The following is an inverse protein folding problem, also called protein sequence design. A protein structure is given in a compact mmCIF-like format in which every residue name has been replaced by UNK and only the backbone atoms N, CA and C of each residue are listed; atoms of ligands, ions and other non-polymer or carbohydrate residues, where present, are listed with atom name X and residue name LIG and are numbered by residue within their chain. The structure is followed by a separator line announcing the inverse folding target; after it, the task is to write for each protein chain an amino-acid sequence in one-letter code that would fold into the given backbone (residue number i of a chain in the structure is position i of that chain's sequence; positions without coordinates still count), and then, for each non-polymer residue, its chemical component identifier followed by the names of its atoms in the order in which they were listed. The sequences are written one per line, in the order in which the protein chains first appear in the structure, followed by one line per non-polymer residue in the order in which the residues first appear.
data_IF_214861393436
#
_entry.id   IF_214861393436
#
_cell.length_a   1.000
_cell.length_b   1.000
_cell.length_c   1.000
_cell.angle_alpha   90.00
_cell.angle_beta   90.00
_cell.angle_gamma   90.00
#
_symmetry.space_group_name_H-M   'P 1'
#
loop_
_entity.id
_entity.type
_entity.pdbx_description
1 polymer ?
#
# COMPACT_ATOMS: atom_id res chain seq x y z
N UNK A 1 -4.81 6.64 -15.58
CA UNK A 1 -3.62 6.01 -15.23
C UNK A 1 -4.51 5.18 -13.97
N UNK A 2 -5.62 5.68 -13.47
CA UNK A 2 -6.55 5.15 -12.07
C UNK A 2 -7.74 4.70 -13.08
N UNK A 3 -8.51 5.24 -14.25
CA UNK A 3 -9.69 4.91 -14.59
C UNK A 3 -9.14 3.27 -15.69
N UNK A 4 -7.89 3.64 -16.27
CA UNK A 4 -7.00 2.68 -17.13
C UNK A 4 -6.88 0.91 -15.97
N UNK A 5 -6.53 1.22 -14.93
CA UNK A 5 -5.93 0.53 -14.15
C UNK A 5 -7.76 -0.06 -13.96
N UNK A 6 -8.38 0.73 -13.18
CA UNK A 6 -10.01 0.09 -13.10
C UNK A 6 -10.94 -0.90 -13.87
N UNK A 7 -10.48 -0.30 -15.20
CA UNK A 7 -11.17 -0.69 -16.57
C UNK A 7 -10.33 -2.19 -17.06
N UNK A 8 -9.39 -2.28 -16.45
CA UNK A 8 -8.03 -3.58 -16.58
C UNK A 8 -8.31 -4.40 -15.53
N UNK A 9 -9.30 -3.71 -14.39
CA UNK A 9 -8.89 -4.73 -13.42
C UNK A 9 -10.75 -5.02 -13.52
N UNK A 10 -11.30 -4.83 -14.21
CA UNK A 10 -12.98 -5.05 -14.51
C UNK A 10 -13.04 -5.91 -15.66
N UNK A 11 -12.17 -5.91 -16.58
CA UNK A 11 -11.87 -6.81 -17.43
C UNK A 11 -11.34 -8.02 -17.97
N UNK A 12 -10.63 -8.13 -16.93
CA UNK A 12 -9.98 -9.21 -16.07
C UNK A 12 -11.14 -10.59 -15.76
N UNK A 13 -12.39 -10.34 -15.07
CA UNK A 13 -13.46 -10.84 -14.55
C UNK A 13 -12.82 -11.23 -13.34
N UNK A 14 -12.24 -10.27 -12.54
CA UNK A 14 -11.68 -10.63 -11.17
C UNK A 14 -12.95 -9.76 -10.11
N UNK A 15 -13.38 -8.69 -11.08
CA UNK A 15 -14.22 -7.74 -9.82
C UNK A 15 -15.65 -8.03 -9.25
N UNK A 16 -16.51 -7.73 -8.67
CA UNK A 16 -18.02 -7.90 -8.63
C UNK A 16 -18.29 -6.53 -7.59
N UNK A 17 -19.50 -6.55 -8.00
CA UNK A 17 -20.70 -5.40 -7.14
C UNK A 17 -21.34 -5.77 -6.09
N UNK A 18 -20.91 -5.75 -4.82
CA UNK A 18 -21.86 -5.96 -3.34
C UNK A 18 -21.97 -4.77 -2.78
N UNK A 19 -23.33 -4.48 -2.01
CA UNK A 19 -23.34 -3.18 -1.13
C UNK A 19 -23.34 -2.38 -2.06
N UNK A 20 -23.49 -2.21 -3.25
CA UNK A 20 -23.30 -0.40 -3.80
C UNK A 20 -21.59 -0.27 -4.36
N UNK A 21 -20.93 -1.33 -3.62
CA UNK A 21 -19.49 -0.67 -3.54
C UNK A 21 -18.86 -1.45 -4.94
N UNK A 22 -17.67 -1.24 -5.98
CA UNK A 22 -17.19 -2.27 -6.51
C UNK A 22 -15.85 -2.49 -5.74
N UNK A 23 -15.64 -4.06 -5.45
CA UNK A 23 -14.75 -4.82 -5.03
C UNK A 23 -13.67 -6.21 -6.06
N UNK A 24 -12.60 -5.85 -5.61
CA UNK A 24 -11.86 -6.90 -6.26
C UNK A 24 -11.48 -8.73 -5.46
N UNK A 25 -11.34 -9.58 -5.62
CA UNK A 25 -11.05 -11.15 -5.79
C UNK A 25 -9.97 -11.26 -4.93
N UNK A 26 -9.37 -10.17 -4.16
CA UNK A 26 -8.21 -10.42 -4.14
C UNK A 26 -7.45 -11.63 -2.80
N UNK A 27 -8.57 -12.51 -2.82
CA UNK A 27 -8.74 -13.22 -1.76
C UNK A 27 -8.21 -14.57 -2.80
N UNK A 28 -8.40 -14.50 -3.93
CA UNK A 28 -7.65 -15.42 -5.29
C UNK A 28 -6.33 -15.25 -5.21
N UNK A 29 -6.23 -14.16 -4.49
CA UNK A 29 -4.38 -14.43 -4.92
C UNK A 29 -3.64 -14.36 -3.39
N UNK A 30 -4.06 -14.70 -2.15
CA UNK A 30 -4.10 -15.21 -1.08
C UNK A 30 -3.69 -14.01 -0.05
N UNK A 31 -4.88 -12.66 -0.37
CA UNK A 31 -5.19 -11.19 0.39
C UNK A 31 -6.21 -11.98 1.89
N UNK A 32 -6.21 -11.45 2.61
CA UNK A 32 -7.12 -11.79 4.47
C UNK A 32 -8.34 -11.57 3.81
N UNK A 33 -8.83 -10.45 2.97
CA UNK A 33 -9.99 -10.46 2.35
C UNK A 33 -10.34 -9.59 1.26
N UNK A 34 -11.71 -9.51 0.22
CA UNK A 34 -11.52 -8.78 -0.89
C UNK A 34 -11.38 -7.39 -0.68
N UNK A 35 -11.24 -6.56 -1.24
CA UNK A 35 -10.68 -5.35 -1.43
C UNK A 35 -11.75 -4.87 -1.91
N UNK A 36 -12.18 -3.31 -1.40
CA UNK A 36 -13.45 -2.07 -2.21
C UNK A 36 -12.59 -1.78 -3.10
N UNK A 37 -12.64 -1.74 -3.87
CA UNK A 37 -11.68 -0.45 -5.12
C UNK A 37 -13.06 0.91 -5.43
N UNK A 38 -13.79 0.69 -5.06
CA UNK A 38 -14.92 1.75 -5.41
C UNK A 38 -16.03 2.20 -4.14
N UNK A 39 -15.92 2.57 -3.70
CA UNK A 39 -16.84 2.69 -2.64
C UNK A 39 -18.37 3.45 -2.99
N UNK A 40 -19.09 2.98 -2.35
CA UNK A 40 -21.21 3.24 -2.67
C UNK A 40 -21.22 4.63 -2.52
N UNK A 41 -20.44 5.49 -2.14
CA UNK A 41 -20.92 7.02 -2.39
C UNK A 41 -19.92 7.64 -3.53
N UNK A 42 -19.21 6.83 -4.39
CA UNK A 42 -18.28 7.14 -5.28
C UNK A 42 -16.71 7.55 -4.76
N UNK A 43 -15.90 7.59 -5.74
CA UNK A 43 -14.37 7.60 -5.25
C UNK A 43 -13.87 6.29 -5.48
N UNK A 44 -12.68 6.42 -5.56
CA UNK A 44 -11.26 5.24 -5.27
C UNK A 44 -11.14 4.97 -3.70
N UNK A 45 -10.51 3.99 -3.69
CA UNK A 45 -10.01 3.66 -1.94
C UNK A 45 -8.49 3.55 -2.31
N UNK A 46 -7.79 3.94 -1.26
CA UNK A 46 -5.92 3.88 -1.62
C UNK A 46 -5.52 2.54 -2.12
N UNK A 47 -6.20 1.30 -1.84
CA UNK A 47 -6.12 0.20 -3.32
C UNK A 47 -6.16 0.44 -4.46
N UNK A 48 -6.63 1.09 -4.99
CA UNK A 48 -6.69 1.49 -6.41
C UNK A 48 -5.32 2.62 -6.99
N UNK A 49 -4.93 3.26 -6.26
CA UNK A 49 -3.71 3.97 -6.48
C UNK A 49 -2.12 3.57 -6.13
N UNK A 50 -2.69 2.03 -5.08
CA UNK A 50 -1.40 1.62 -4.89
C UNK A 50 -1.08 0.81 -6.15
N UNK A 51 -2.12 0.07 -6.95
CA UNK A 51 -1.85 -0.63 -7.83
C UNK A 51 -1.52 0.08 -8.72
N UNK A 52 -2.24 1.11 -9.35
CA UNK A 52 -1.84 1.74 -10.76
C UNK A 52 -0.61 2.45 -10.31
N UNK A 53 -0.25 2.63 -9.37
CA UNK A 53 1.25 3.36 -8.77
C UNK A 53 2.80 1.86 -9.17
N UNK A 54 2.28 0.92 -9.04
CA UNK A 54 2.77 -0.07 -9.45
C UNK A 54 2.97 -0.69 -10.86
N UNK A 55 1.86 -0.59 -11.31
CA UNK A 55 1.38 -0.79 -12.51
C UNK A 55 2.71 0.75 -12.96
N UNK A 56 2.50 1.32 -12.99
CA UNK A 56 3.36 2.45 -14.05
C UNK A 56 4.58 2.44 -13.57
N UNK A 57 5.03 1.89 -12.43
CA UNK A 57 6.50 1.54 -11.95
C UNK A 57 7.06 0.44 -13.39
N UNK A 58 5.97 -0.70 -13.57
CA UNK A 58 6.18 -2.23 -14.35
C UNK A 58 6.23 -1.32 -15.58
N UNK A 59 5.45 -0.45 -16.40
CA UNK A 59 5.53 -0.01 -17.45
C UNK A 59 6.46 0.88 -18.10
N UNK A 60 6.84 1.38 -17.05
CA UNK A 60 8.28 1.76 -17.39
C UNK A 60 9.79 1.39 -17.59
N UNK A 61 9.34 0.11 -17.27
CA UNK A 61 10.39 -0.95 -17.66
C UNK A 61 11.25 -1.07 -16.24
N UNK A 62 11.16 -0.34 -15.21
CA UNK A 62 11.43 -1.26 -13.83
C UNK A 62 10.97 -2.89 -13.66
N UNK A 63 11.74 -3.65 -13.72
CA UNK A 63 11.42 -4.88 -12.86
C UNK A 63 11.91 -5.15 -11.55
N UNK A 64 12.59 -4.35 -11.22
CA UNK A 64 12.95 -4.36 -9.65
C UNK A 64 12.42 -3.25 -8.97
N UNK A 65 11.52 -3.56 -8.09
CA UNK A 65 11.00 -2.25 -7.26
C UNK A 65 11.02 -2.59 -5.84
N UNK A 66 11.60 -1.72 -4.70
CA UNK A 66 11.72 -2.48 -3.57
C UNK A 66 11.02 -1.22 -2.81
N UNK A 67 10.01 -1.80 -1.66
CA UNK A 67 9.12 -0.76 -1.04
C UNK A 67 9.97 -1.06 0.34
N UNK A 68 9.83 0.50 0.87
CA UNK A 68 10.73 0.47 2.28
C UNK A 68 9.16 0.80 3.19
N UNK A 69 9.02 0.18 4.15
CA UNK A 69 7.52 0.83 5.06
C UNK A 69 7.77 0.06 6.65
N UNK A 70 7.06 0.60 7.20
CA UNK A 70 6.80 0.43 8.61
C UNK A 70 6.33 -0.89 8.54
N UNK A 71 6.16 -2.17 9.55
CA UNK A 71 6.11 -3.56 9.62
C UNK A 71 4.21 -3.37 10.18
N UNK A 72 3.96 -1.90 10.33
CA UNK A 72 2.58 -2.18 10.52
C UNK A 72 1.56 -1.90 9.47
N UNK A 73 2.85 -1.73 8.30
CA UNK A 73 2.03 -1.94 6.90
C UNK A 73 1.88 -3.50 6.69
N UNK A 74 2.73 -4.38 6.79
CA UNK A 74 2.64 -5.52 6.40
C UNK A 74 1.33 -6.26 5.86
N UNK A 75 -0.13 -5.90 6.25
CA UNK A 75 -1.36 -6.10 5.25
C UNK A 75 -1.51 -5.66 4.01
N UNK A 76 -0.79 -4.27 3.55
CA UNK A 76 -0.76 -4.05 2.55
C UNK A 76 0.12 -4.84 1.27
N UNK A 77 1.50 -5.79 2.13
CA UNK A 77 1.75 -6.56 0.61
C UNK A 77 1.49 -7.00 -0.32
N UNK A 78 0.03 -8.24 0.72
CA UNK A 78 -0.68 -8.99 0.16
C UNK A 78 -1.44 -7.99 -1.16
N UNK A 79 -2.47 -7.22 -0.72
CA UNK A 79 -3.47 -6.69 -1.20
C UNK A 79 -2.87 -6.18 -2.90
N UNK A 80 -1.62 -5.39 -2.69
CA UNK A 80 -0.86 -4.81 -3.62
C UNK A 80 -0.77 -5.58 -5.05
N UNK A 81 -0.20 -6.54 -4.24
CA UNK A 81 0.49 -7.90 -4.96
C UNK A 81 -0.66 -8.69 -5.88
N UNK A 82 -1.70 -8.77 -5.32
CA UNK A 82 -3.72 -9.16 -5.48
C UNK A 82 -3.58 -8.78 -6.61
N UNK A 83 -3.64 -7.12 -6.54
CA UNK A 83 -3.77 -6.15 -7.52
C UNK A 83 -3.20 -6.42 -8.83
N UNK A 84 -1.78 -6.32 -9.00
CA UNK A 84 -1.30 -6.76 -9.88
C UNK A 84 -1.07 -7.78 -10.49
N UNK A 85 -1.24 -9.05 -9.75
CA UNK A 85 -1.64 -10.39 -10.50
C UNK A 85 -2.95 -10.45 -11.05
N UNK A 86 -4.11 -9.80 -11.00
CA UNK A 86 -5.61 -9.48 -11.24
C UNK A 86 -5.13 -8.89 -12.40
N UNK A 87 -5.11 -7.78 -12.59
CA UNK A 87 -4.35 -6.84 -14.04
C UNK A 87 -4.05 -7.97 -15.17
N UNK A 88 -3.25 -9.16 -15.30
CA UNK A 88 -2.73 -9.89 -15.82
C UNK A 88 -1.76 -9.18 -16.97
N UNK A 89 -0.95 -8.29 -16.17
CA UNK A 89 0.00 -7.66 -17.57
C UNK A 89 1.48 -8.40 -17.22
N UNK A 90 1.73 -9.60 -16.75
CA UNK A 90 3.03 -10.42 -16.78
C UNK A 90 3.75 -10.11 -15.89
N UNK A 91 3.40 -9.11 -14.74
CA UNK A 91 4.34 -8.79 -13.58
C UNK A 91 4.15 -10.10 -12.53
N UNK A 92 5.50 -10.06 -12.63
CA UNK A 92 5.95 -11.02 -11.31
C UNK A 92 5.31 -11.20 -9.90
N UNK A 93 5.01 -12.22 -9.10
CA UNK A 93 4.22 -12.74 -8.14
C UNK A 93 4.63 -12.02 -7.35
N UNK A 94 6.12 -11.81 -7.15
CA UNK A 94 7.23 -11.30 -6.29
C UNK A 94 7.29 -9.46 -6.22
N UNK A 95 6.87 -9.11 -7.73
CA UNK A 95 6.58 -7.91 -7.15
C UNK A 95 5.79 -6.95 -7.06
N UNK A 96 5.96 -5.99 -6.36
CA UNK A 96 7.05 -5.01 -5.37
C UNK A 96 7.75 -6.18 -4.22
N UNK A 97 9.15 -6.02 -4.17
CA UNK A 97 9.91 -6.47 -3.07
C UNK A 97 9.55 -5.33 -2.06
N UNK A 98 9.84 -5.75 -0.64
CA UNK A 98 9.60 -5.16 0.73
C UNK A 98 10.45 -5.15 1.49
N UNK A 99 10.85 -4.24 2.06
CA UNK A 99 11.58 -3.93 3.24
C UNK A 99 11.01 -3.44 4.43
N UNK A 100 10.74 -4.23 5.51
CA UNK A 100 10.19 -3.70 6.36
C UNK A 100 10.60 -3.20 7.86
N UNK A 101 10.80 -2.37 8.07
CA UNK A 101 11.64 -1.65 9.26
C UNK A 101 10.80 -1.22 10.25
N UNK A 102 10.86 -1.65 11.66
CA UNK A 102 10.37 -1.60 13.13
C UNK A 102 10.35 -0.10 13.30
N UNK A 103 9.55 0.11 14.28
CA UNK A 103 9.32 1.24 15.01
C UNK A 103 10.66 1.61 15.90
N UNK A 104 10.83 2.64 16.14
CA UNK A 104 12.36 3.00 16.57
C UNK A 104 11.77 3.70 17.82
N UNK A 105 12.95 3.56 19.04
CA UNK A 105 12.56 4.47 20.10
C UNK A 105 13.62 5.35 20.49
N UNK A 106 13.22 7.04 20.48
CA UNK A 106 14.00 7.78 20.78
C UNK A 106 14.25 7.91 21.96
N UNK A 107 15.48 8.22 22.04
CA UNK A 107 16.11 8.55 23.52
C UNK A 107 17.45 9.55 23.66
N UNK A 108 16.89 10.44 24.92
CA UNK A 108 17.82 11.74 24.98
C UNK A 108 18.33 11.42 26.43
N UNK A 109 19.88 11.82 26.84
CA UNK A 109 20.46 11.93 27.93
C UNK A 109 20.14 10.78 28.89
N UNK A 110 19.99 9.34 28.15
CA UNK A 110 19.60 7.92 28.99
C UNK A 110 18.25 7.93 28.88
N UNK A 111 17.07 8.66 28.73
CA UNK A 111 15.83 8.66 28.94
C UNK A 111 15.06 8.45 27.42
N UNK A 112 13.94 7.95 27.52
CA UNK A 112 12.71 7.52 26.36
C UNK A 112 12.04 9.30 26.48
N UNK A 113 12.18 9.39 25.46
CA UNK A 113 11.55 10.49 24.76
C UNK A 113 10.07 10.32 24.43
N UNK A 114 9.47 10.67 25.57
CA UNK A 114 7.82 10.45 25.38
C UNK A 114 7.03 12.04 24.65
N UNK A 115 6.60 10.72 23.22
CA UNK A 115 5.85 11.62 22.35
C UNK A 115 4.30 11.54 22.86
N UNK A 116 3.94 12.89 22.52
CA UNK A 116 2.48 13.13 23.04
C UNK A 116 1.96 14.38 21.43
N UNK A 117 0.83 13.72 20.65
CA UNK A 117 0.22 14.35 20.13
C UNK A 117 -0.85 15.29 20.77
N UNK A 118 -1.24 15.21 21.72
CA UNK A 118 -2.26 15.44 22.11
C UNK A 118 -1.33 16.89 23.41
N UNK A 119 -0.37 16.60 24.21
CA UNK A 119 0.44 17.66 24.45
C UNK A 119 1.13 18.32 24.09
N UNK A 120 1.23 18.42 22.63
CA UNK A 120 1.94 19.03 21.41
C UNK A 120 3.32 18.63 22.01
N UNK A 121 3.81 17.77 22.52
CA UNK A 121 4.95 17.05 22.46
C UNK A 121 5.13 16.19 20.98
N UNK A 122 5.91 16.94 20.52
CA UNK A 122 6.78 15.11 19.30
C UNK A 122 8.43 16.10 18.66
N UNK A 123 8.74 14.92 18.32
CA UNK A 123 10.34 15.15 17.91
C UNK A 123 10.37 14.89 16.65
N UNK A 124 10.74 16.31 16.50
CA UNK A 124 11.24 16.37 14.81
C UNK A 124 12.23 15.60 13.86
N UNK A 125 12.81 15.30 12.43
CA UNK A 125 13.58 14.73 12.27
C UNK A 125 14.69 16.05 12.25
N UNK A 126 14.40 17.18 12.36
CA UNK A 126 15.50 18.23 12.56
C UNK A 126 15.69 18.02 13.74
N UNK A 127 15.09 17.68 15.15
CA UNK A 127 15.44 17.30 16.81
C UNK A 127 16.42 16.45 16.52
N UNK A 128 16.33 15.56 15.59
CA UNK A 128 16.96 14.14 16.12
C UNK A 128 18.38 14.70 15.35
N UNK A 129 18.37 15.10 14.47
CA UNK A 129 19.44 15.81 13.52
C UNK A 129 20.69 16.85 14.47
N UNK A 130 19.70 17.58 15.37
CA UNK A 130 20.23 18.80 16.27
C UNK A 130 20.65 18.18 17.27
N UNK A 131 20.14 17.00 17.62
CA UNK A 131 20.47 16.03 18.84
C UNK A 131 21.48 14.99 18.49
N UNK A 132 22.28 14.91 17.09
CA UNK A 132 23.61 13.71 17.35
C UNK A 132 24.72 14.90 17.20
#
# INVERSE_FOLDING_TARGET
QLDKTVERLVASGKTYEEGGALWLRTTDYGDDKDRVMRKKEGGYTYFVPDVAYHINKFERGYTQCINIQGTDHHGTIARVRAGLQAVNLGIPQGFPDYVLHKMVTVMKNGEEVKISKRAGSYVTLRDLVDWT
#
